data_IF_216348737970
#
_entry.id   IF_216348737970
#
_cell.length_a   1.000
_cell.length_b   1.000
_cell.length_c   1.000
_cell.angle_alpha   90.00
_cell.angle_beta   90.00
_cell.angle_gamma   90.00
#
_symmetry.space_group_name_H-M   'P 1'
#
loop_
_entity.id
_entity.type
_entity.pdbx_description
1 polymer ?
#
# COMPACT_ATOMS: atom_id res chain seq x y z
N UNK A 1 2.54 -15.02 -12.49
CA UNK A 1 3.09 -13.53 -11.63
C UNK A 1 2.94 -12.86 -13.21
N UNK A 2 2.09 -11.59 -13.67
CA UNK A 2 2.76 -11.15 -14.65
C UNK A 2 3.73 -10.02 -14.93
N UNK A 3 4.56 -9.38 -15.52
CA UNK A 3 5.40 -8.64 -15.97
C UNK A 3 5.05 -7.42 -15.06
N UNK A 4 3.79 -6.45 -15.01
CA UNK A 4 3.40 -5.75 -14.96
C UNK A 4 3.21 -5.85 -13.23
N UNK A 5 2.39 -6.46 -12.95
CA UNK A 5 2.77 -7.11 -11.22
C UNK A 5 4.26 -7.55 -10.56
N UNK A 6 5.14 -7.54 -11.46
CA UNK A 6 6.71 -7.52 -11.05
C UNK A 6 7.34 -6.26 -10.90
N UNK A 7 6.74 -5.51 -11.62
CA UNK A 7 7.15 -4.34 -11.78
C UNK A 7 6.38 -3.13 -10.73
N UNK A 8 4.98 -3.57 -10.68
CA UNK A 8 4.29 -2.77 -9.60
C UNK A 8 4.95 -2.92 -7.99
N UNK A 9 5.30 -4.10 -7.73
CA UNK A 9 5.88 -4.77 -6.52
C UNK A 9 7.25 -4.55 -6.34
N UNK A 10 8.17 -3.98 -7.24
CA UNK A 10 9.27 -3.66 -7.41
C UNK A 10 9.37 -1.87 -7.16
N UNK A 11 8.13 -1.25 -7.71
CA UNK A 11 8.02 0.02 -7.28
C UNK A 11 7.77 -0.07 -5.51
N UNK A 12 6.77 -0.67 -5.23
CA UNK A 12 6.42 -0.73 -3.73
C UNK A 12 7.42 -0.78 -2.65
N UNK A 13 8.45 -1.63 -3.44
CA UNK A 13 9.53 -1.83 -2.10
C UNK A 13 10.39 -0.98 -2.27
N UNK A 14 10.47 0.39 -3.37
CA UNK A 14 11.47 1.05 -2.87
C UNK A 14 10.83 2.57 -1.84
N UNK A 15 9.76 2.00 -1.23
CA UNK A 15 9.15 3.32 -0.55
C UNK A 15 9.76 4.33 -0.62
N UNK A 16 9.27 5.22 -1.87
CA UNK A 16 9.66 6.31 -2.35
C UNK A 16 8.27 7.28 -3.13
N UNK A 17 8.56 8.35 -2.79
CA UNK A 17 7.10 9.28 -3.20
C UNK A 17 7.12 9.04 -5.31
N UNK A 18 7.86 8.99 -5.41
CA UNK A 18 7.98 8.97 -6.76
C UNK A 18 7.73 7.72 -7.23
N UNK A 19 8.15 6.52 -6.81
CA UNK A 19 8.01 5.32 -7.18
C UNK A 19 6.50 4.84 -6.76
N UNK A 20 5.53 5.30 -6.07
CA UNK A 20 4.38 5.22 -5.26
C UNK A 20 3.79 5.90 -6.96
N UNK A 21 4.28 6.88 -7.01
CA UNK A 21 3.23 7.69 -7.92
C UNK A 21 3.24 6.78 -9.56
N UNK A 22 4.36 5.75 -9.84
CA UNK A 22 4.48 5.15 -10.78
C UNK A 22 3.40 3.72 -10.56
N UNK A 23 4.01 3.84 -9.59
CA UNK A 23 2.72 2.34 -9.05
C UNK A 23 1.27 2.52 -9.27
N UNK A 24 0.58 3.99 -8.56
CA UNK A 24 -0.67 4.88 -8.78
C UNK A 24 -1.40 4.38 -10.28
N UNK A 25 -0.44 4.99 -11.06
CA UNK A 25 -0.83 5.03 -12.78
C UNK A 25 -1.41 3.40 -13.42
N UNK A 26 -0.23 2.28 -12.73
CA UNK A 26 -0.91 0.77 -13.14
C UNK A 26 -1.55 -0.14 -11.90
N UNK A 27 -2.21 0.38 -11.22
CA UNK A 27 -2.85 0.05 -10.44
C UNK A 27 -4.18 -0.62 -10.74
N UNK A 28 -5.14 0.26 -11.75
CA UNK A 28 -6.34 -1.09 -12.21
C UNK A 28 -5.97 -1.61 -13.10
N UNK A 29 -4.78 -1.83 -13.61
CA UNK A 29 -3.88 -3.50 -14.30
C UNK A 29 -3.58 -4.30 -13.61
N UNK A 30 -3.51 -4.44 -12.34
CA UNK A 30 -3.26 -5.29 -10.96
C UNK A 30 -3.98 -5.73 -10.73
N UNK A 31 -3.85 -7.48 -10.35
CA UNK A 31 -4.79 -8.06 -10.07
C UNK A 31 -4.92 -8.23 -8.61
N UNK A 32 -6.27 -8.62 -8.36
CA UNK A 32 -6.92 -8.48 -6.86
C UNK A 32 -6.38 -9.15 -5.75
N UNK A 33 -5.87 -10.11 -5.75
CA UNK A 33 -4.59 -10.98 -4.97
C UNK A 33 -2.80 -10.26 -4.66
N UNK A 34 -2.91 -9.57 -5.49
CA UNK A 34 -1.43 -8.80 -5.75
C UNK A 34 -1.34 -7.77 -4.70
N UNK A 35 -2.64 -7.20 -5.14
CA UNK A 35 -3.32 -5.65 -4.69
C UNK A 35 -3.45 -6.40 -3.07
N UNK A 36 -3.85 -6.98 -2.50
CA UNK A 36 -4.36 -7.51 -1.18
C UNK A 36 -2.90 -7.58 -0.23
N UNK A 37 -2.02 -8.56 -1.13
CA UNK A 37 -0.80 -8.90 -0.36
C UNK A 37 0.31 -7.11 -0.46
N UNK A 38 0.31 -6.65 -1.05
CA UNK A 38 0.45 -5.38 -1.00
C UNK A 38 0.52 -4.35 -0.31
N UNK A 39 -0.70 -4.12 -0.18
CA UNK A 39 -1.74 -3.68 1.07
C UNK A 39 -1.34 -4.12 2.63
N UNK A 40 -1.42 -5.02 2.27
CA UNK A 40 -1.06 -5.79 3.59
C UNK A 40 0.63 -5.48 4.45
N UNK A 41 1.59 -5.74 3.00
CA UNK A 41 3.23 -5.62 3.23
C UNK A 41 3.28 -3.87 3.62
N UNK A 42 2.30 -2.76 2.93
CA UNK A 42 2.89 -1.50 3.50
C UNK A 42 2.38 -1.03 4.41
N UNK A 43 0.64 -1.47 5.43
CA UNK A 43 0.49 -1.43 6.43
C UNK A 43 1.74 -1.67 7.38
N UNK A 44 1.86 -3.12 7.68
CA UNK A 44 2.85 -3.45 8.00
C UNK A 44 3.82 -2.77 7.93
N UNK A 45 4.48 -2.10 6.84
CA UNK A 45 5.89 -1.74 6.47
C UNK A 45 5.81 -0.16 7.41
N UNK A 46 4.21 0.71 7.51
CA UNK A 46 4.23 1.99 7.97
C UNK A 46 4.36 1.62 9.08
N UNK A 47 3.65 0.78 10.24
CA UNK A 47 3.25 0.28 11.31
C UNK A 47 5.24 0.07 11.82
N UNK A 48 5.94 -0.12 11.07
CA UNK A 48 6.96 -0.85 11.21
C UNK A 48 8.20 0.60 11.23
N UNK A 49 8.16 1.73 10.52
CA UNK A 49 8.69 2.68 10.33
C UNK A 49 8.35 3.74 11.17
N UNK A 50 6.67 3.99 11.66
CA UNK A 50 6.47 4.69 12.49
C UNK A 50 6.86 4.35 13.48
N UNK A 51 7.93 3.08 14.07
CA UNK A 51 8.00 2.92 15.10
C UNK A 51 9.85 3.71 15.00
N UNK A 52 10.35 2.89 14.12
CA UNK A 52 11.68 2.93 13.45
C UNK A 52 12.62 3.84 12.87
N UNK A 53 11.85 4.58 11.98
CA UNK A 53 12.46 5.55 10.64
C UNK A 53 11.84 7.14 10.91
N UNK A 54 11.54 7.53 10.23
CA UNK A 54 10.60 9.14 9.45
C UNK A 54 9.33 8.52 9.40
N UNK A 55 8.98 9.66 10.01
CA UNK A 55 7.31 9.60 10.04
C UNK A 55 6.79 9.87 8.14
N UNK A 56 7.64 10.46 7.40
CA UNK A 56 7.42 10.74 6.24
C UNK A 56 7.32 9.57 5.53
N UNK A 57 8.15 8.80 5.60
CA UNK A 57 8.38 7.33 5.24
C UNK A 57 7.48 6.34 5.67
N UNK A 58 6.77 6.30 6.70
CA UNK A 58 5.71 5.52 7.06
C UNK A 58 4.23 6.38 6.64
N UNK A 59 4.52 7.53 6.81
CA UNK A 59 2.67 8.18 5.94
C UNK A 59 3.09 7.94 4.44
N UNK A 60 4.06 7.95 3.72
CA UNK A 60 4.15 7.30 1.94
C UNK A 60 3.52 6.02 1.99
N UNK A 61 4.26 5.28 3.35
CA UNK A 61 3.78 3.82 3.05
C UNK A 61 2.50 3.41 3.66
N UNK A 62 1.69 4.10 4.11
CA UNK A 62 0.62 4.38 4.99
C UNK A 62 -0.50 4.68 3.70
N UNK A 63 -0.14 6.21 2.90
CA UNK A 63 -0.72 6.37 2.19
C UNK A 63 -1.20 5.38 0.66
N UNK A 64 -0.13 5.09 0.04
CA UNK A 64 0.02 3.96 -0.67
C UNK A 64 -0.90 3.20 -0.17
N UNK A 65 -1.14 2.08 0.62
CA UNK A 65 -2.00 1.32 1.15
C UNK A 65 -3.26 1.74 1.27
N UNK A 66 -3.62 3.05 1.44
CA UNK A 66 -4.80 4.02 1.17
C UNK A 66 -5.37 3.40 0.03
N UNK A 67 -4.45 4.10 -0.77
CA UNK A 67 -4.86 4.13 -2.27
C UNK A 67 -5.34 2.55 -3.16
N UNK A 68 -4.23 1.63 -2.52
CA UNK A 68 -4.59 -0.07 -3.06
C UNK A 68 -6.15 -0.49 -2.55
N UNK A 69 -6.21 0.08 -1.07
CA UNK A 69 -7.53 0.14 -0.36
C UNK A 69 -8.77 0.50 -0.84
N UNK A 70 -8.67 1.34 -1.43
CA UNK A 70 -9.61 2.08 -2.23
C UNK A 70 -9.97 1.76 -3.71
N UNK A 71 -8.99 1.00 -4.36
CA UNK A 71 -8.87 0.24 -5.78
C UNK A 71 -9.44 -1.15 -4.86
N UNK A 72 -9.39 -1.70 -4.26
CA UNK A 72 -9.68 -2.99 -3.98
C UNK A 72 -11.34 -3.25 -4.20
N UNK A 73 -12.11 -1.53 -2.67
CA UNK A 73 -13.17 -1.62 -2.36
C UNK A 73 -13.98 -1.38 -3.54
N UNK A 74 -13.22 -0.52 -4.86
CA UNK A 74 -14.07 0.06 -5.76
C UNK A 74 -14.09 -1.75 -7.13
N UNK A 75 -13.50 -2.51 -6.52
CA UNK A 75 -13.65 -3.66 -7.37
C UNK A 75 -14.43 -4.97 -5.89
N UNK A 76 -14.91 -4.02 -5.20
CA UNK A 76 -16.02 -4.96 -4.40
C UNK A 76 -15.52 -5.87 -3.23
N UNK A 77 -14.44 -5.62 -2.36
CA UNK A 77 -13.35 -6.54 -2.18
C UNK A 77 -13.78 -6.68 -0.84
N UNK A 78 -14.11 -7.28 -0.03
CA UNK A 78 -14.05 -7.50 1.47
C UNK A 78 -12.57 -6.89 1.85
N UNK A 79 -12.73 -4.83 2.72
CA UNK A 79 -11.02 -4.42 2.79
C UNK A 79 -11.14 -3.87 4.33
N UNK A 80 -11.83 -4.08 5.36
CA UNK A 80 -12.43 -3.75 6.50
C UNK A 80 -11.42 -3.99 7.77
N UNK A 81 -10.82 -5.23 7.73
CA UNK A 81 -9.20 -5.37 8.07
C UNK A 81 -8.61 -4.24 7.74
N UNK A 82 -8.02 -4.35 6.54
CA UNK A 82 -6.95 -3.45 6.20
C UNK A 82 -7.48 -2.04 6.13
N UNK A 83 -8.53 -1.85 5.93
CA UNK A 83 -8.82 -0.23 6.78
C UNK A 83 -9.01 0.41 7.87
N UNK A 84 -8.98 -1.11 9.22
CA UNK A 84 -8.94 -0.69 10.43
C UNK A 84 -7.11 -0.53 10.78
N UNK A 85 -6.65 -1.46 10.24
CA UNK A 85 -5.34 -1.46 10.22
C UNK A 85 -4.24 -0.27 10.19
N UNK A 86 -4.92 0.25 8.49
CA UNK A 86 -4.54 1.81 8.22
C UNK A 86 -4.73 3.35 9.05
N UNK A 87 -6.02 2.58 9.66
CA UNK A 87 -6.59 3.64 10.71
C UNK A 87 -5.83 3.65 11.92
N UNK A 88 -5.44 2.66 12.57
CA UNK A 88 -4.59 2.23 13.67
C UNK A 88 -3.15 2.96 13.63
N UNK A 89 -2.63 2.87 12.30
CA UNK A 89 -1.42 3.22 12.23
C UNK A 89 -1.23 4.41 12.22
N UNK A 90 -2.53 5.27 11.81
CA UNK A 90 -2.84 7.09 11.52
C UNK A 90 -2.78 7.44 13.28
N UNK A 91 -3.67 6.78 13.58
CA UNK A 91 -3.62 6.82 15.43
C UNK A 91 -2.31 6.77 16.16
N UNK A 92 -1.39 6.55 15.50
CA UNK A 92 -0.29 5.81 16.74
C UNK A 92 1.10 7.28 16.71
N UNK A 93 0.02 8.91 16.02
CA UNK A 93 0.71 10.23 16.31
C UNK A 93 -0.55 11.01 16.00
#
# INVERSE_FOLDING_TARGET
MQKIEERFLTLLRSNRLHAFYAAHRILDDIGTSVLYIAARELVSRARYLYITDTLEKAECANQMASQIVAVLDSRNQDVSELNADITKNLQMF
#
